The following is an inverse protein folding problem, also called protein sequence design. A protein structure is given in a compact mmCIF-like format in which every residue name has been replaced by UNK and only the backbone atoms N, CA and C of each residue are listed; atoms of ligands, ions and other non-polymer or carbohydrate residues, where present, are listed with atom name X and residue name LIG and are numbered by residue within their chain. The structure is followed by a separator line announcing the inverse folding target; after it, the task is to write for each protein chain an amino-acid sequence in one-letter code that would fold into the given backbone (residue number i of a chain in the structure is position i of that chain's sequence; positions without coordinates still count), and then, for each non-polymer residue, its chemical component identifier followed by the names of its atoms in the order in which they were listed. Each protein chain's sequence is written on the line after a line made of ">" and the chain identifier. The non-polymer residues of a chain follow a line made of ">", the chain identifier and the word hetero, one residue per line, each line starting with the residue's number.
data_IF_049918727846
#
_entry.id   IF_049918727846
#
_cell.length_a   1.000
_cell.length_b   1.000
_cell.length_c   1.000
_cell.angle_alpha   90.00
_cell.angle_beta   90.00
_cell.angle_gamma   90.00
#
_symmetry.space_group_name_H-M   'P 1'
#
loop_
_entity.id
_entity.type
_entity.pdbx_description
1 polymer ?
#
# COMPACT_ATOMS: atom_id res chain seq x y z
N UNK A 1 2.98 5.16 8.84
CA UNK A 1 1.96 5.49 7.49
C UNK A 1 2.13 6.61 6.58
N UNK A 2 2.08 7.71 7.39
CA UNK A 2 1.99 9.20 6.37
C UNK A 2 3.24 9.59 5.69
N UNK A 3 4.56 9.23 6.24
CA UNK A 3 5.90 9.72 5.45
C UNK A 3 6.11 8.86 4.52
N UNK A 4 5.86 7.43 4.35
CA UNK A 4 6.71 6.80 3.63
C UNK A 4 5.30 5.82 2.78
N UNK A 5 4.59 5.26 3.30
CA UNK A 5 3.70 4.32 2.83
C UNK A 5 2.29 4.89 2.34
N UNK A 6 1.72 6.12 2.89
CA UNK A 6 1.08 6.93 1.88
C UNK A 6 1.23 7.69 0.74
N UNK A 7 2.33 8.36 0.92
CA UNK A 7 3.03 8.71 -0.20
C UNK A 7 3.28 7.89 -1.67
N UNK A 8 4.12 6.05 -1.07
CA UNK A 8 3.81 5.56 -2.40
C UNK A 8 3.16 4.71 -2.43
N UNK A 9 1.89 4.64 -1.80
CA UNK A 9 0.45 3.82 -2.16
C UNK A 9 -0.25 4.98 -3.42
N UNK A 10 -0.08 6.71 -2.99
CA UNK A 10 -0.99 7.72 -4.12
C UNK A 10 -0.19 7.33 -4.97
N UNK A 11 1.62 7.38 -5.26
CA UNK A 11 1.75 7.17 -6.56
C UNK A 11 2.24 6.30 -7.09
N UNK A 12 1.41 5.26 -6.74
CA UNK A 12 0.87 3.55 -7.06
C UNK A 12 -0.27 3.87 -7.78
N UNK A 13 -1.24 4.24 -7.18
CA UNK A 13 -2.71 3.97 -7.91
C UNK A 13 -2.72 5.41 -8.80
N UNK A 14 -1.71 6.35 -8.67
CA UNK A 14 -1.74 7.47 -10.03
C UNK A 14 -1.35 6.57 -11.20
N UNK A 15 0.11 6.00 -10.86
CA UNK A 15 0.73 5.24 -12.14
C UNK A 15 -0.41 3.95 -12.93
N UNK A 16 -1.09 3.16 -12.11
CA UNK A 16 -2.08 2.41 -12.55
C UNK A 16 -3.20 2.93 -12.99
N UNK A 17 -3.60 3.99 -12.45
CA UNK A 17 -5.53 4.07 -12.74
C UNK A 17 -5.11 5.50 -14.14
N UNK A 18 -3.85 6.24 -13.53
CA UNK A 18 -3.69 7.29 -14.57
C UNK A 18 -4.00 9.20 -14.29
N UNK A 19 -4.36 8.97 -13.01
CA UNK A 19 -5.34 9.74 -12.18
C UNK A 19 -4.83 9.50 -10.70
N UNK A 20 -5.54 10.86 -9.79
CA UNK A 20 -5.10 10.53 -8.48
C UNK A 20 -6.60 9.82 -7.99
N UNK A 21 -6.61 9.02 -7.04
CA UNK A 21 -8.40 8.12 -6.54
C UNK A 21 -7.94 8.18 -5.47
N UNK A 22 -7.96 9.71 -4.63
CA UNK A 22 -7.62 9.32 -3.37
C UNK A 22 -8.55 8.72 -1.79
N UNK A 23 -9.74 8.28 -2.62
CA UNK A 23 -10.58 8.12 -1.81
C UNK A 23 -10.23 6.32 -1.56
N UNK A 24 -9.76 5.09 -2.70
CA UNK A 24 -8.59 4.33 -3.16
C UNK A 24 -7.61 4.14 -2.01
N UNK A 25 -6.50 5.43 -2.41
CA UNK A 25 -5.76 5.40 -1.53
C UNK A 25 -5.48 5.66 0.33
N UNK A 26 -6.93 6.18 0.78
CA UNK A 26 -7.53 6.52 2.02
C UNK A 26 -7.91 4.61 2.41
N UNK A 27 -8.59 4.48 1.39
CA UNK A 27 -9.11 2.88 1.96
C UNK A 27 -8.08 1.84 2.04
N UNK A 28 -7.17 1.80 1.19
CA UNK A 28 -6.00 0.83 1.61
C UNK A 28 -5.26 1.46 2.96
N UNK A 29 -5.22 2.48 3.02
CA UNK A 29 -4.34 3.08 3.89
C UNK A 29 -5.25 2.85 5.39
N UNK A 30 -6.20 2.72 5.40
CA UNK A 30 -7.39 2.35 6.64
C UNK A 30 -7.07 0.84 6.83
N UNK A 31 -7.07 -0.21 5.90
CA UNK A 31 -6.57 -1.40 5.94
C UNK A 31 -5.40 -2.05 6.38
N UNK A 32 -4.40 -1.17 5.41
CA UNK A 32 -3.01 -1.65 6.38
C UNK A 32 -3.12 -0.98 7.84
N UNK A 33 -3.47 0.24 8.38
CA UNK A 33 -3.48 0.49 9.34
C UNK A 33 -4.34 -0.45 10.79
N UNK A 34 -5.67 -0.68 10.18
CA UNK A 34 -6.30 -2.05 10.95
C UNK A 34 -5.60 -3.54 11.09
N UNK A 35 -4.24 -3.07 10.30
CA UNK A 35 -3.51 -4.63 10.51
C UNK A 35 -4.63 -6.07 9.58
N UNK A 36 -4.79 -5.42 8.45
CA UNK A 36 -5.94 -6.61 8.00
C UNK A 36 -4.70 -7.26 6.97
N UNK A 37 -4.98 -8.68 6.91
CA UNK A 37 -4.47 -9.73 5.88
C UNK A 37 -4.04 -9.11 4.61
N UNK A 38 -3.22 -9.83 3.87
CA UNK A 38 -2.66 -9.21 2.54
C UNK A 38 -3.53 -9.61 1.62
N UNK A 39 -3.72 -11.17 1.75
CA UNK A 39 -4.92 -11.44 1.15
C UNK A 39 -6.33 -10.30 0.95
N UNK A 40 -6.87 -9.91 2.46
CA UNK A 40 -8.21 -9.38 2.09
C UNK A 40 -7.91 -8.13 1.72
N UNK A 41 -6.42 -6.93 1.68
CA UNK A 41 -6.29 -6.26 0.89
C UNK A 41 -6.03 -6.58 -0.51
N UNK A 42 -5.74 -7.84 -1.20
CA UNK A 42 -5.16 -8.46 -2.16
C UNK A 42 -6.91 -7.92 -3.44
N UNK A 43 -7.93 -8.85 -2.40
CA UNK A 43 -8.90 -9.21 -2.50
C UNK A 43 -10.34 -7.62 -2.85
N UNK A 44 -10.02 -6.82 -1.64
CA UNK A 44 -10.72 -5.75 -2.33
C UNK A 44 -10.21 -4.98 -3.77
N UNK A 45 -9.13 -4.77 -3.14
CA UNK A 45 -7.88 -3.99 -4.43
C UNK A 45 -8.03 -4.33 -5.99
N UNK A 46 -8.07 -5.59 -6.14
CA UNK A 46 -8.40 -6.53 -7.18
C UNK A 46 -9.68 -6.31 -8.16
N UNK A 47 -10.85 -5.33 -7.23
CA UNK A 47 -11.57 -5.46 -8.01
C UNK A 47 -11.71 -3.84 -8.70
N UNK A 48 -10.66 -3.12 -8.39
CA UNK A 48 -10.01 -1.84 -9.15
C UNK A 48 -9.12 -1.62 -10.23
N UNK A 49 -8.11 -2.66 -9.53
CA UNK A 49 -6.91 -3.20 -10.40
C UNK A 49 -6.61 -4.01 -11.18
N UNK A 50 -7.63 -4.85 -11.19
CA UNK A 50 -7.38 -6.32 -11.96
C UNK A 50 -6.30 -6.78 -11.47
N UNK A 51 -5.53 -7.55 -12.90
CA UNK A 51 -4.24 -8.40 -12.87
C UNK A 51 -3.30 -7.58 -12.43
N UNK A 52 -2.96 -6.32 -12.08
CA UNK A 52 -2.11 -5.51 -11.58
C UNK A 52 -1.98 -5.35 -10.16
N UNK A 53 -3.33 -5.85 -9.49
CA UNK A 53 -3.73 -5.33 -7.92
C UNK A 53 -2.41 -6.38 -7.15
N UNK A 54 -1.90 -7.58 -7.54
CA UNK A 54 -0.99 -8.91 -7.38
C UNK A 54 0.44 -8.02 -7.17
N UNK A 55 0.88 -7.42 -7.66
CA UNK A 55 2.22 -6.67 -8.18
C UNK A 55 2.06 -5.45 -7.09
N UNK A 56 1.00 -4.49 -6.89
CA UNK A 56 0.85 -4.13 -6.35
C UNK A 56 1.01 -3.78 -4.49
N UNK A 57 -0.09 -5.09 -4.34
CA UNK A 57 -0.19 -5.57 -3.02
C UNK A 57 1.49 -6.06 -2.21
N UNK A 58 1.89 -7.25 -3.71
CA UNK A 58 3.40 -7.40 -2.88
C UNK A 58 4.66 -7.03 -2.97
N UNK A 59 4.38 -5.65 -3.58
CA UNK A 59 5.56 -4.33 -3.42
C UNK A 59 4.82 -3.25 -2.21
N UNK A 60 3.97 -3.79 -1.74
CA UNK A 60 3.36 -2.61 -1.06
C UNK A 60 3.81 -3.45 0.39
N UNK A 61 3.40 -4.73 0.37
CA UNK A 61 3.88 -5.59 2.01
C UNK A 61 5.67 -5.69 1.88
N UNK A 62 6.38 -5.79 1.22
CA UNK A 62 7.61 -5.45 0.92
C UNK A 62 7.72 -4.09 1.51
N UNK A 63 7.46 -3.14 1.03
CA UNK A 63 7.48 -2.23 1.69
C UNK A 63 7.36 -1.76 3.42
N UNK A 64 5.88 -2.41 3.91
CA UNK A 64 5.94 -2.67 5.04
C UNK A 64 6.73 -3.18 6.08
N UNK A 65 7.24 -4.12 5.55
CA UNK A 65 8.04 -5.22 6.14
C UNK A 65 9.67 -4.55 6.39
N UNK A 66 9.75 -3.90 5.67
CA UNK A 66 11.27 -3.17 5.11
C UNK A 66 11.47 -1.95 5.79
N UNK A 67 9.90 -1.32 6.31
CA UNK A 67 9.81 0.40 7.54
C UNK A 67 9.59 -0.36 8.60
N UNK A 68 9.00 -1.69 8.64
CA UNK A 68 9.06 -2.00 10.35
C UNK A 68 10.41 -2.76 10.65
N UNK A 69 11.71 -3.42 10.03
CA UNK A 69 12.32 -3.47 10.14
C UNK A 69 13.53 -2.41 10.23
N UNK A 70 13.57 -1.59 9.24
CA UNK A 70 14.23 -0.22 9.36
C UNK A 70 14.05 0.70 10.76
N UNK A 71 12.30 0.69 11.18
CA UNK A 71 12.40 1.03 12.58
C UNK A 71 13.18 0.13 13.67
N UNK A 72 12.59 -1.04 13.33
CA UNK A 72 13.87 -1.70 14.58
C UNK A 72 15.24 -1.60 14.78
N UNK A 73 15.48 -1.42 13.58
CA UNK A 73 16.86 -1.33 13.02
C UNK A 73 17.65 -0.09 13.83
N UNK A 74 16.23 1.02 14.06
CA UNK A 74 16.83 2.35 14.37
C UNK A 74 17.76 2.98 12.96
N UNK A 75 16.74 3.05 11.73
CA UNK A 75 17.50 3.25 10.52
C UNK A 75 16.68 4.11 10.11
N UNK A 76 15.42 4.43 10.76
CA UNK A 76 14.68 5.30 10.68
C UNK A 76 15.10 6.95 10.69
N UNK A 77 15.42 7.84 9.32
CA UNK A 77 15.56 9.30 9.50
C UNK A 77 14.14 9.54 9.54
#
# INVERSE_FOLDING_TARGET
>A
MEKKIRPWINKKIIEYIGEPEPTLVDFICNKVEAGSAPQGILDDVQMVLDEEAEVFVVKMWRLLIYELEAKRAGLHK
#
